data_IF_256208237231
#
_entry.id   IF_256208237231
#
_cell.length_a   1.000
_cell.length_b   1.000
_cell.length_c   1.000
_cell.angle_alpha   90.00
_cell.angle_beta   90.00
_cell.angle_gamma   90.00
#
_symmetry.space_group_name_H-M   'P 1'
#
loop_
_entity.id
_entity.type
_entity.pdbx_description
1 polymer ?
#
# COMPACT_ATOMS: atom_id res chain seq x y z
N UNK A 1 -54.44 17.43 -10.50
CA UNK A 1 -52.88 17.52 -10.44
C UNK A 1 -52.18 16.39 -9.59
N UNK A 2 -51.46 15.31 -9.92
CA UNK A 2 -50.56 14.41 -9.53
C UNK A 2 -49.72 14.94 -8.81
N UNK A 3 -49.17 14.26 -7.05
CA UNK A 3 -49.08 12.53 -6.76
C UNK A 3 -47.55 12.93 -6.81
N UNK A 4 -47.26 12.68 -5.73
CA UNK A 4 -45.58 12.16 -5.27
C UNK A 4 -45.35 12.57 -3.91
N UNK A 5 -45.82 12.28 -2.62
CA UNK A 5 -44.68 12.02 -1.08
C UNK A 5 -43.66 11.55 -1.64
N UNK A 6 -42.50 11.99 -1.85
CA UNK A 6 -41.27 11.28 -1.97
C UNK A 6 -40.69 10.96 -0.21
N UNK A 7 -40.09 9.78 -0.43
CA UNK A 7 -39.65 8.95 0.59
C UNK A 7 -38.15 9.28 0.92
N UNK A 8 -38.39 9.56 2.38
CA UNK A 8 -36.89 9.84 3.14
C UNK A 8 -36.04 8.09 2.75
N UNK A 9 -35.37 8.24 2.33
CA UNK A 9 -34.09 7.20 2.33
C UNK A 9 -32.70 7.52 3.13
N UNK A 10 -32.94 7.18 4.42
CA UNK A 10 -31.93 6.84 5.50
C UNK A 10 -31.12 6.06 5.11
N UNK A 11 -29.83 6.42 4.23
CA UNK A 11 -28.63 5.55 4.09
C UNK A 11 -27.87 5.29 5.48
N UNK A 12 -27.93 4.17 5.96
CA UNK A 12 -27.03 3.93 7.35
C UNK A 12 -25.72 3.34 6.07
N UNK A 13 -24.76 3.81 6.36
CA UNK A 13 -23.68 3.13 6.69
C UNK A 13 -23.14 2.25 7.20
N UNK A 14 -23.18 0.83 6.59
CA UNK A 14 -22.43 0.08 7.44
C UNK A 14 -21.09 0.04 7.43
N UNK A 15 -20.37 0.27 8.46
CA UNK A 15 -18.93 0.31 8.96
C UNK A 15 -18.58 -1.31 9.03
N UNK A 16 -17.94 -1.48 8.19
CA UNK A 16 -16.96 -2.92 7.78
C UNK A 16 -15.96 -2.48 8.92
N UNK A 17 -15.68 -3.34 9.99
CA UNK A 17 -15.12 -3.26 10.98
C UNK A 17 -14.33 -4.39 10.41
N UNK A 18 -12.71 -4.53 10.29
CA UNK A 18 -11.88 -5.52 9.83
C UNK A 18 -11.60 -5.83 11.40
N UNK A 19 -11.39 -6.78 11.93
CA UNK A 19 -11.20 -7.09 13.25
C UNK A 19 -9.95 -8.13 12.77
N UNK A 20 -8.11 -8.03 13.00
CA UNK A 20 -7.43 -8.90 12.95
C UNK A 20 -7.42 -9.89 13.89
N UNK A 21 -7.92 -10.93 13.44
CA UNK A 21 -7.81 -11.97 14.38
C UNK A 21 -6.42 -12.90 13.65
N UNK A 22 -5.13 -12.90 14.80
CA UNK A 22 -3.98 -13.75 14.98
C UNK A 22 -4.74 -14.84 15.66
N UNK A 23 -4.30 -16.28 14.30
CA UNK A 23 -4.14 -17.33 14.56
C UNK A 23 -2.94 -17.73 15.05
N UNK A 24 -2.39 -18.22 16.30
CA UNK A 24 -1.54 -18.33 16.54
C UNK A 24 -2.05 -20.41 16.50
N UNK A 25 -1.16 -21.13 15.62
CA UNK A 25 -1.08 -22.26 16.22
C UNK A 25 0.23 -23.06 16.22
N UNK A 26 0.36 -22.84 17.33
CA UNK A 26 1.49 -23.96 18.11
C UNK A 26 1.46 -26.30 17.23
N UNK A 27 2.48 -25.59 16.62
CA UNK A 27 2.91 -27.17 15.77
C UNK A 27 3.70 -28.04 17.14
N UNK A 28 3.78 -29.27 17.40
CA UNK A 28 4.66 -29.78 17.91
C UNK A 28 6.10 -30.22 17.13
N UNK A 29 6.85 -30.40 18.29
CA UNK A 29 7.87 -30.47 18.31
C UNK A 29 8.62 -31.92 18.35
N UNK A 30 9.39 -32.11 17.05
CA UNK A 30 10.33 -33.22 17.08
C UNK A 30 11.71 -33.82 17.53
N UNK A 31 11.35 -34.72 18.65
CA UNK A 31 12.30 -35.16 19.51
C UNK A 31 13.84 -35.63 19.03
N UNK A 32 15.07 -36.08 20.07
CA UNK A 32 16.22 -36.01 19.14
C UNK A 32 16.31 -37.33 18.59
N UNK A 33 17.35 -37.04 17.91
CA UNK A 33 18.41 -38.33 16.88
C UNK A 33 19.71 -37.65 17.17
N UNK A 34 20.71 -38.40 17.75
CA UNK A 34 21.88 -38.20 17.37
C UNK A 34 22.87 -38.89 16.03
N UNK A 35 24.06 -38.18 16.15
CA UNK A 35 25.14 -39.21 15.98
C UNK A 35 25.43 -39.01 14.16
N UNK A 36 26.55 -38.16 13.71
CA UNK A 36 28.05 -38.70 13.09
C UNK A 36 27.95 -39.69 11.84
N UNK A 37 28.25 -38.84 11.09
CA UNK A 37 29.77 -39.91 10.05
C UNK A 37 29.98 -38.36 8.95
N UNK A 38 31.37 -37.68 9.31
CA UNK A 38 32.46 -37.68 8.57
C UNK A 38 32.24 -37.28 6.49
N UNK A 39 33.08 -36.43 6.14
CA UNK A 39 33.95 -36.14 5.75
C UNK A 39 33.50 -36.41 4.33
N UNK A 40 33.50 -35.73 2.99
CA UNK A 40 34.23 -35.82 1.65
C UNK A 40 33.87 -33.73 1.22
N UNK A 41 35.14 -33.61 1.03
CA UNK A 41 35.53 -32.14 0.26
C UNK A 41 35.26 -32.33 -1.11
N UNK A 42 35.06 -31.07 -1.84
CA UNK A 42 35.21 -31.35 -2.99
C UNK A 42 35.52 -29.62 -3.34
N UNK A 43 36.68 -29.19 -4.53
CA UNK A 43 36.78 -27.88 -4.75
C UNK A 43 36.09 -27.19 -5.58
N UNK A 44 36.27 -25.46 -5.36
CA UNK A 44 35.53 -24.65 -6.63
C UNK A 44 35.18 -23.68 -6.08
N UNK A 45 36.29 -22.55 -6.39
CA UNK A 45 36.47 -21.54 -7.05
C UNK A 45 35.61 -20.73 -6.86
N UNK A 46 35.52 -19.59 -6.59
CA UNK A 46 34.92 -18.36 -6.19
C UNK A 46 34.85 -17.45 -4.61
N UNK A 47 35.68 -17.02 -4.52
CA UNK A 47 35.44 -15.83 -3.53
C UNK A 47 34.99 -14.53 -3.79
N UNK A 48 33.74 -14.28 -3.91
CA UNK A 48 32.97 -13.11 -4.49
C UNK A 48 32.64 -12.18 -3.06
N UNK A 49 33.40 -11.50 -2.03
CA UNK A 49 33.41 -10.19 -1.46
C UNK A 49 32.65 -9.32 -2.57
N UNK A 50 31.06 -8.86 -2.20
CA UNK A 50 30.97 -6.98 -2.59
C UNK A 50 29.78 -6.87 -1.21
N UNK A 51 29.93 -6.37 -0.87
CA UNK A 51 29.16 -5.13 -0.17
C UNK A 51 27.91 -5.50 0.42
N UNK A 52 27.57 -5.45 1.37
CA UNK A 52 26.35 -4.86 2.56
C UNK A 52 25.89 -3.77 1.66
N UNK A 53 24.65 -3.58 0.93
CA UNK A 53 23.75 -2.35 0.84
C UNK A 53 22.32 -2.36 0.68
N UNK A 54 22.33 -1.37 2.00
CA UNK A 54 20.88 -0.74 2.41
C UNK A 54 19.98 -0.73 1.43
N UNK A 55 18.33 -1.48 1.63
CA UNK A 55 17.61 -1.09 1.26
C UNK A 55 16.54 -0.65 0.39
N UNK A 56 17.01 -1.64 -1.06
CA UNK A 56 16.45 -1.60 -1.84
C UNK A 56 14.97 -2.49 -1.75
N UNK A 57 14.18 -2.42 -2.16
CA UNK A 57 12.41 -2.96 -2.11
C UNK A 57 12.90 -3.60 -3.40
N UNK A 58 13.87 -4.70 -4.10
CA UNK A 58 13.87 -5.46 -4.89
C UNK A 58 12.35 -6.41 -5.10
N UNK A 59 11.79 -6.24 -5.64
CA UNK A 59 10.84 -7.17 -6.26
C UNK A 59 11.10 -8.10 -7.01
N UNK A 60 11.39 -9.54 -5.79
CA UNK A 60 12.04 -11.00 -6.25
C UNK A 60 10.89 -11.42 -7.49
N UNK A 61 11.31 -11.44 -8.31
CA UNK A 61 9.97 -11.97 -9.25
C UNK A 61 10.14 -13.97 -8.85
N UNK A 62 9.18 -14.18 -8.29
CA UNK A 62 9.38 -15.41 -8.42
C UNK A 62 8.68 -16.46 -9.41
N UNK A 63 9.10 -17.25 -9.73
CA UNK A 63 8.39 -17.77 -10.88
C UNK A 63 7.49 -18.85 -10.09
N UNK A 64 6.27 -18.83 -10.34
CA UNK A 64 5.09 -20.14 -10.33
C UNK A 64 5.56 -21.34 -10.90
N UNK A 65 4.83 -22.39 -10.34
CA UNK A 65 5.55 -23.67 -10.59
C UNK A 65 5.13 -24.46 -11.98
N UNK A 66 4.88 -23.93 -12.72
CA UNK A 66 4.76 -23.93 -14.35
C UNK A 66 5.50 -22.80 -15.58
N UNK A 67 6.17 -22.27 -15.51
CA UNK A 67 7.16 -21.62 -15.87
C UNK A 67 6.50 -20.33 -16.73
N UNK A 68 5.26 -19.71 -16.16
CA UNK A 68 4.96 -18.59 -16.36
C UNK A 68 5.43 -17.30 -15.84
N UNK A 69 5.72 -16.50 -16.11
CA UNK A 69 5.51 -15.01 -14.90
C UNK A 69 4.66 -14.72 -14.04
N UNK A 70 5.31 -14.52 -12.93
CA UNK A 70 3.86 -14.48 -11.83
C UNK A 70 3.84 -12.97 -12.32
N UNK A 71 2.44 -13.21 -12.58
CA UNK A 71 1.79 -11.36 -13.34
C UNK A 71 1.82 -10.19 -11.51
N UNK A 72 2.48 -9.71 -12.19
CA UNK A 72 2.78 -8.36 -11.34
C UNK A 72 1.27 -7.51 -10.28
N UNK A 73 1.31 -7.45 -9.54
CA UNK A 73 -0.05 -6.64 -8.89
C UNK A 73 -0.69 -5.52 -9.87
N UNK A 74 0.64 -4.44 -10.31
CA UNK A 74 0.20 -3.59 -11.45
C UNK A 74 -0.71 -4.39 -12.60
N UNK A 75 -0.12 -5.58 -12.79
CA UNK A 75 -1.16 -6.79 -14.34
C UNK A 75 -2.57 -6.77 -13.81
N UNK A 76 -2.20 -7.43 -12.63
CA UNK A 76 -3.73 -8.04 -11.78
C UNK A 76 -4.73 -7.13 -11.76
N UNK A 77 -4.32 -5.90 -11.68
CA UNK A 77 -4.73 -4.92 -11.44
C UNK A 77 -5.94 -4.10 -12.75
N UNK A 78 -5.08 -4.17 -13.87
CA UNK A 78 -5.28 -3.84 -15.56
C UNK A 78 -4.19 -3.10 -15.36
N UNK A 79 -3.29 -2.39 -15.31
CA UNK A 79 -1.76 -2.25 -15.67
C UNK A 79 -2.70 -0.50 -15.46
N UNK A 80 -2.07 0.29 -16.15
CA UNK A 80 -2.08 1.86 -16.29
C UNK A 80 -3.75 2.42 -16.00
N UNK A 81 -4.14 1.72 -16.77
CA UNK A 81 -5.65 2.40 -16.78
C UNK A 81 -6.62 2.54 -15.33
N UNK A 82 -6.41 1.09 -14.76
CA UNK A 82 -7.03 0.73 -13.64
C UNK A 82 -6.23 2.20 -12.64
N UNK A 83 -4.47 2.28 -12.61
CA UNK A 83 -4.26 3.19 -11.57
C UNK A 83 -4.67 4.74 -11.63
N UNK A 84 -4.94 4.81 -13.22
CA UNK A 84 -4.97 6.10 -13.07
C UNK A 84 -6.73 6.37 -13.24
N UNK A 85 -7.71 5.67 -12.87
CA UNK A 85 -8.82 5.60 -12.29
C UNK A 85 -9.01 5.06 -10.56
N UNK A 86 -7.59 4.72 -10.21
CA UNK A 86 -7.75 4.59 -8.36
C UNK A 86 -6.56 6.18 -8.27
N UNK A 87 -6.40 6.77 -8.56
CA UNK A 87 -5.98 8.03 -8.68
C UNK A 87 -6.75 9.52 -8.42
N UNK A 88 -7.57 9.21 -10.14
CA UNK A 88 -8.25 10.24 -9.83
C UNK A 88 -9.68 10.28 -9.28
N UNK A 89 -10.39 8.98 -8.46
CA UNK A 89 -11.07 8.85 -7.34
C UNK A 89 -10.65 8.98 -6.29
N UNK A 90 -9.28 8.39 -5.70
CA UNK A 90 -8.32 9.07 -4.37
C UNK A 90 -8.25 10.49 -4.95
N UNK A 91 -8.03 11.14 -5.51
CA UNK A 91 -7.66 13.16 -5.08
C UNK A 91 -8.96 13.35 -5.51
N UNK A 92 -9.82 13.02 -5.79
CA UNK A 92 -11.77 13.43 -5.73
C UNK A 92 -12.29 13.75 -3.56
N UNK A 93 -11.65 12.44 -3.70
CA UNK A 93 -11.77 12.21 -1.92
C UNK A 93 -10.69 13.13 -1.36
N UNK A 94 -10.19 13.37 -1.90
CA UNK A 94 -8.71 14.05 -0.92
C UNK A 94 -9.23 15.30 -0.82
N UNK A 95 -9.31 15.61 -2.16
CA UNK A 95 -10.49 17.52 -2.38
C UNK A 95 -11.49 18.02 -1.20
N UNK A 96 -12.32 16.42 -1.03
CA UNK A 96 -13.26 17.15 -0.28
C UNK A 96 -13.03 16.21 1.28
N UNK A 97 -11.85 15.77 1.77
CA UNK A 97 -11.81 15.54 3.28
C UNK A 97 -11.65 16.02 4.17
N UNK A 98 -11.95 16.67 5.22
CA UNK A 98 -11.63 18.20 5.81
C UNK A 98 -10.76 17.57 6.70
N UNK A 99 -9.71 16.45 7.25
CA UNK A 99 -8.41 16.24 7.64
C UNK A 99 -7.32 15.84 6.43
N UNK A 100 -7.70 15.95 5.38
CA UNK A 100 -6.16 16.40 4.30
C UNK A 100 -6.78 17.35 3.01
N UNK A 101 -7.82 17.74 3.25
CA UNK A 101 -8.19 19.22 2.04
C UNK A 101 -6.67 20.56 2.42
N UNK A 102 -7.02 20.40 3.50
CA UNK A 102 -5.88 21.72 4.20
C UNK A 102 -4.34 21.89 4.00
N UNK A 103 -4.02 20.80 3.90
CA UNK A 103 -2.79 20.10 3.60
C UNK A 103 -2.02 19.66 2.21
N UNK A 104 -3.06 19.93 1.28
CA UNK A 104 -3.09 19.76 0.26
C UNK A 104 -2.98 20.86 -0.44
N UNK A 105 -2.23 21.34 -1.92
CA UNK A 105 -2.06 22.54 -2.92
C UNK A 105 -3.94 22.42 -3.22
N UNK A 106 -3.91 23.30 -3.37
CA UNK A 106 -5.34 23.81 -4.30
C UNK A 106 -5.58 23.01 -5.82
N UNK A 107 -4.08 23.25 -6.06
CA UNK A 107 -4.30 21.86 -7.59
C UNK A 107 -3.27 21.47 -7.45
N UNK A 108 -4.42 20.45 -7.37
CA UNK A 108 -3.97 18.83 -7.42
C UNK A 108 -3.18 18.21 -8.19
N UNK A 109 -3.32 18.70 -9.75
CA UNK A 109 -2.82 17.84 -10.60
C UNK A 109 -1.46 17.56 -10.72
N UNK A 110 -0.34 18.80 -10.05
CA UNK A 110 1.35 17.96 -9.84
C UNK A 110 1.21 17.10 -8.60
N UNK A 111 0.21 17.04 -7.82
CA UNK A 111 0.89 15.96 -6.86
C UNK A 111 -0.08 14.44 -7.39
N UNK A 112 -1.35 14.60 -8.04
CA UNK A 112 -1.69 13.35 -8.78
C UNK A 112 -0.66 13.02 -9.81
N UNK A 113 -0.33 13.35 -10.66
CA UNK A 113 0.70 12.96 -11.61
C UNK A 113 1.93 12.07 -10.88
N UNK A 114 2.28 12.91 -9.83
CA UNK A 114 3.28 12.20 -8.72
C UNK A 114 3.15 10.67 -8.54
N UNK A 115 1.96 10.64 -7.85
CA UNK A 115 0.71 9.57 -6.93
C UNK A 115 0.88 8.74 -8.12
N UNK A 116 0.59 9.14 -9.56
CA UNK A 116 0.03 8.18 -11.16
C UNK A 116 2.02 7.25 -11.06
N UNK A 117 2.58 8.30 -11.13
CA UNK A 117 3.85 7.51 -11.05
C UNK A 117 4.50 6.73 -10.52
N UNK A 118 4.39 7.21 -8.83
CA UNK A 118 4.27 5.95 -7.83
C UNK A 118 3.80 5.31 -7.89
N UNK A 119 2.67 5.05 -8.05
CA UNK A 119 1.55 3.86 -7.52
C UNK A 119 1.72 2.72 -9.14
N UNK A 120 2.13 3.49 -10.18
CA UNK A 120 2.68 2.64 -11.31
C UNK A 120 3.72 1.80 -10.98
N UNK A 121 4.77 3.01 -10.43
CA UNK A 121 6.15 1.71 -10.47
C UNK A 121 5.91 0.83 -8.87
N UNK A 122 5.32 1.09 -7.85
CA UNK A 122 4.70 0.61 -7.00
C UNK A 122 4.25 -0.59 -6.78
N UNK A 123 3.29 -0.92 -7.81
CA UNK A 123 2.45 -2.10 -8.14
C UNK A 123 3.47 -3.16 -9.14
N UNK A 124 4.27 -2.46 -9.19
CA UNK A 124 5.22 -3.41 -10.30
C UNK A 124 5.41 -3.11 -11.72
N UNK A 125 4.70 -1.90 -12.12
CA UNK A 125 4.80 -1.24 -13.50
C UNK A 125 5.95 -1.07 -13.60
N UNK A 126 6.04 -0.08 -14.74
CA UNK A 126 6.99 0.44 -15.40
C UNK A 126 7.85 1.66 -14.07
N UNK A 127 8.85 1.85 -13.90
CA UNK A 127 9.70 2.82 -12.94
C UNK A 127 9.19 4.19 -13.12
N UNK A 128 8.51 4.84 -13.61
CA UNK A 128 7.92 6.36 -14.05
C UNK A 128 8.21 7.03 -13.17
N UNK A 129 7.94 6.98 -11.67
CA UNK A 129 8.46 7.89 -10.35
C UNK A 129 9.79 7.85 -10.74
N UNK A 130 10.63 6.90 -11.04
CA UNK A 130 12.49 6.48 -10.54
C UNK A 130 13.29 7.64 -11.85
N UNK A 131 12.21 7.47 -12.67
CA UNK A 131 12.65 8.08 -13.90
C UNK A 131 12.58 9.18 -13.99
N UNK A 132 11.53 10.00 -13.66
CA UNK A 132 11.42 11.41 -13.48
C UNK A 132 11.45 12.26 -11.95
N UNK A 133 11.77 11.55 -11.41
CA UNK A 133 11.93 12.17 -10.09
C UNK A 133 12.82 11.67 -9.16
N UNK A 134 13.88 10.44 -9.76
CA UNK A 134 14.56 10.01 -8.79
C UNK A 134 14.26 8.98 -7.26
N UNK A 135 14.89 8.61 -6.76
CA UNK A 135 14.59 7.60 -6.15
C UNK A 135 13.32 8.10 -4.99
N UNK A 136 12.41 7.17 -4.25
CA UNK A 136 11.07 7.54 -3.64
C UNK A 136 11.44 8.15 -2.43
N UNK A 137 12.23 8.12 -1.65
CA UNK A 137 12.45 8.22 -0.05
C UNK A 137 11.24 8.96 0.24
N UNK A 138 10.45 8.33 0.13
CA UNK A 138 8.95 8.73 0.40
C UNK A 138 8.92 9.17 1.84
N UNK A 139 9.48 9.02 2.84
CA UNK A 139 9.60 9.98 4.45
C UNK A 139 9.86 11.19 4.10
N UNK A 140 10.97 11.24 3.51
CA UNK A 140 11.75 12.57 3.63
C UNK A 140 11.21 13.30 3.19
N UNK A 141 10.72 13.02 1.45
CA UNK A 141 9.63 13.73 1.11
C UNK A 141 8.15 14.50 1.42
N UNK A 142 8.11 13.42 2.61
CA UNK A 142 6.44 13.79 3.60
C UNK A 142 6.55 14.60 4.62
N UNK A 143 7.99 14.72 5.07
CA UNK A 143 8.20 15.47 6.33
C UNK A 143 8.08 16.57 6.56
N UNK A 144 8.00 17.70 5.19
CA UNK A 144 7.63 19.00 5.38
C UNK A 144 6.02 18.83 5.65
N UNK A 145 5.15 18.15 5.64
CA UNK A 145 3.73 18.50 5.75
C UNK A 145 3.50 17.40 7.07
N UNK A 146 2.88 18.20 7.93
CA UNK A 146 2.68 17.49 9.32
C UNK A 146 1.22 16.53 9.17
N UNK A 147 1.66 14.72 8.99
CA UNK A 147 1.08 13.99 9.31
C UNK A 147 0.73 13.09 11.00
N UNK A 148 -0.14 13.25 11.37
CA UNK A 148 -0.85 12.99 12.18
C UNK A 148 -0.81 11.64 11.89
N UNK A 149 -1.77 10.11 12.92
CA UNK A 149 -2.11 9.23 12.95
C UNK A 149 -3.59 9.26 11.82
N UNK A 150 -4.07 10.49 12.35
CA UNK A 150 -5.39 10.33 12.23
C UNK A 150 -5.56 10.98 10.72
N UNK A 151 -4.97 11.36 9.99
CA UNK A 151 -4.60 11.98 8.72
C UNK A 151 -3.89 10.35 7.95
N UNK A 152 -3.06 9.94 8.66
CA UNK A 152 -3.06 8.41 7.69
C UNK A 152 -4.00 7.86 7.61
N UNK A 153 -4.89 7.89 8.74
CA UNK A 153 -5.69 6.79 8.36
C UNK A 153 -7.38 7.91 7.65
N UNK A 154 -7.71 9.08 7.53
CA UNK A 154 -7.94 9.82 7.04
C UNK A 154 -7.83 9.73 5.15
N UNK A 155 -6.24 9.61 5.08
CA UNK A 155 -5.43 9.03 3.88
C UNK A 155 -6.03 7.56 3.22
N UNK A 156 -5.95 6.78 4.03
CA UNK A 156 -6.36 5.08 4.36
C UNK A 156 -7.82 5.17 3.78
N UNK A 157 -8.97 6.02 4.44
CA UNK A 157 -10.24 5.76 4.24
C UNK A 157 -10.38 6.55 2.67
N UNK A 158 -9.62 7.40 2.06
CA UNK A 158 -10.12 7.79 0.50
C UNK A 158 -8.99 6.77 -0.08
N UNK A 159 -8.33 6.16 0.37
CA UNK A 159 -7.37 5.10 -0.47
C UNK A 159 -8.46 3.91 -0.73
N UNK A 160 -9.40 3.22 0.13
CA UNK A 160 -10.08 2.25 0.47
C UNK A 160 -11.02 2.35 -0.59
N UNK A 161 -11.62 3.84 -0.22
CA UNK A 161 -13.07 4.23 -1.28
C UNK A 161 -12.61 4.55 -2.87
N UNK A 162 -11.04 4.74 -2.89
CA UNK A 162 -10.78 4.81 -4.27
C UNK A 162 -10.57 3.30 -5.24
N UNK A 163 -10.19 2.93 -4.17
CA UNK A 163 -10.10 1.22 -4.86
C UNK A 163 -11.15 0.08 -5.08
N UNK A 164 -12.25 0.87 -4.66
CA UNK A 164 -13.43 -0.15 -4.97
C UNK A 164 -14.21 0.67 -6.04
N UNK A 165 -13.91 2.05 -6.41
CA UNK A 165 -13.95 2.94 -7.43
C UNK A 165 -13.11 2.74 -8.70
N UNK A 166 -12.22 2.41 -8.31
CA UNK A 166 -11.46 1.62 -9.40
C UNK A 166 -11.27 0.07 -10.06
N UNK A 167 -12.85 -0.53 -9.17
CA UNK A 167 -12.92 -1.76 -9.53
C UNK A 167 -11.76 -3.33 -9.35
N UNK A 168 -11.08 -2.60 -8.10
CA UNK A 168 -10.10 -3.31 -7.61
C UNK A 168 -10.50 -4.35 -6.34
N UNK A 169 -10.61 -5.59 -6.81
CA UNK A 169 -10.84 -6.83 -5.74
C UNK A 169 -10.09 -8.03 -5.45
N UNK A 170 -10.64 -8.79 -5.17
CA UNK A 170 -10.28 -10.11 -4.47
C UNK A 170 -8.86 -9.76 -3.75
N UNK A 171 -8.32 -11.38 -4.15
CA UNK A 171 -6.43 -11.49 -3.06
C UNK A 171 -5.74 -10.12 -3.56
N UNK A 172 -5.31 -9.58 -5.11
CA UNK A 172 -4.91 -8.53 -5.24
C UNK A 172 -5.03 -7.08 -4.30
N UNK A 173 -6.35 -6.92 -3.75
CA UNK A 173 -6.37 -5.80 -3.44
C UNK A 173 -6.46 -5.66 -2.02
N UNK A 174 -6.68 -7.06 -1.23
CA UNK A 174 -6.04 -7.00 -0.07
C UNK A 174 -4.31 -7.30 0.18
N UNK A 175 -3.64 -7.56 -0.54
CA UNK A 175 -2.47 -7.49 -0.99
C UNK A 175 -2.00 -6.05 -0.94
N UNK A 176 -2.51 -5.13 -1.58
CA UNK A 176 -2.47 -3.68 -1.94
C UNK A 176 -2.70 -2.78 -0.87
N UNK A 177 -3.74 -3.75 -0.72
CA UNK A 177 -4.13 -2.56 0.67
C UNK A 177 -3.41 -2.63 2.13
N UNK A 178 -2.93 -4.31 1.91
CA UNK A 178 -1.63 -4.28 3.45
C UNK A 178 -0.47 -3.26 3.34
N UNK A 179 0.17 -3.59 1.89
CA UNK A 179 0.76 -3.05 1.21
C UNK A 179 0.80 -0.96 1.56
N UNK A 180 -0.53 -0.62 1.08
CA UNK A 180 -0.63 0.85 1.18
C UNK A 180 -0.90 1.48 2.37
N UNK A 181 -1.84 0.21 3.53
CA UNK A 181 -1.44 0.42 4.43
C UNK A 181 -0.52 1.05 5.92
N UNK A 182 0.75 0.17 5.41
CA UNK A 182 1.95 -0.18 6.25
C UNK A 182 2.68 1.15 5.62
N UNK A 183 2.47 1.56 4.36
CA UNK A 183 3.54 3.00 4.29
C UNK A 183 2.82 4.22 4.73
N UNK A 184 1.65 4.22 4.52
CA UNK A 184 0.81 5.25 5.20
C UNK A 184 1.10 5.42 6.77
N UNK A 185 1.39 4.52 7.28
CA UNK A 185 1.36 4.81 8.66
C UNK A 185 3.08 4.96 9.14
N UNK A 186 3.53 4.16 7.94
CA UNK A 186 5.18 4.96 7.81
C UNK A 186 5.39 6.09 7.85
N UNK A 187 4.93 6.81 7.23
CA UNK A 187 4.60 8.55 6.60
C UNK A 187 4.20 9.14 8.37
N UNK A 188 3.55 8.67 9.15
CA UNK A 188 3.42 9.14 10.11
C UNK A 188 4.92 10.05 10.87
N UNK A 189 4.35 11.31 11.05
CA UNK A 189 5.88 12.64 11.65
C UNK A 189 5.62 12.99 12.25
N UNK A 190 4.23 13.52 12.57
CA UNK A 190 3.47 14.56 13.94
C UNK A 190 2.62 13.82 14.88
N UNK A 191 2.90 14.36 15.75
CA UNK A 191 1.48 13.68 17.07
C UNK A 191 0.06 14.05 17.10
N UNK A 192 -0.75 13.40 17.13
CA UNK A 192 -2.00 14.23 17.45
C UNK A 192 -1.52 14.99 18.73
N UNK A 193 -1.32 16.35 18.23
CA UNK A 193 -1.67 17.50 19.43
C UNK A 193 -2.85 17.22 19.69
N UNK A 194 -2.85 16.49 21.48
CA UNK A 194 -4.25 16.12 22.41
C UNK A 194 -5.61 17.15 22.26
N UNK A 195 -6.39 16.90 21.84
CA UNK A 195 -7.66 16.63 21.93
C UNK A 195 -7.99 16.53 22.86
N UNK A 196 -8.60 17.49 24.16
CA UNK A 196 -8.48 16.59 25.46
C UNK A 196 -9.76 16.09 25.37
N UNK A 197 -9.85 14.83 25.80
CA UNK A 197 -10.47 13.68 25.95
C UNK A 197 -11.94 14.69 27.03
N UNK A 198 -12.95 14.51 26.56
CA UNK A 198 -14.17 15.45 26.96
C UNK A 198 -14.07 15.12 28.74
N UNK A 199 -14.12 15.87 29.50
CA UNK A 199 -14.70 15.92 30.44
C UNK A 199 -15.80 15.94 31.16
#
# INVERSE_FOLDING_TARGET
>A
MIGGSSLSQEKRSAGHRYILRAASRCIPDPGPGRSNLLSQRAPGCGTLRDTRGEGGLDVQISYGGEGRPQQTPYEAIGGAGTVARLVEAFYKRVAEHPDLAPIFPDDLGPVAKKQYAFLTQFFGGPPLFSQEYGPPMLRMRHLPHPITPRRAEAWLECMAGALDEAGVKGPVRDFLWQRLSRTAYHMVNTESRGEPADR
#
